data_IF_845212677146
#
_entry.id   IF_845212677146
#
_cell.length_a   1.000
_cell.length_b   1.000
_cell.length_c   1.000
_cell.angle_alpha   90.00
_cell.angle_beta   90.00
_cell.angle_gamma   90.00
#
_symmetry.space_group_name_H-M   'P 1'
#
loop_
_entity.id
_entity.type
_entity.pdbx_description
1 polymer ?
#
# COMPACT_ATOMS: atom_id res chain seq x y z
N UNK A 1 -18.22 -1.72 -22.39
CA UNK A 1 -16.94 -1.75 -21.83
C UNK A 1 -16.89 -1.37 -20.55
N UNK A 2 -17.02 -2.16 -19.30
CA UNK A 2 -16.33 -1.01 -18.23
C UNK A 2 -14.58 -1.19 -17.91
N UNK A 3 -14.15 0.02 -17.28
CA UNK A 3 -12.98 0.30 -16.94
C UNK A 3 -12.78 -0.32 -15.60
N UNK A 4 -12.34 -1.51 -15.10
CA UNK A 4 -12.17 -1.86 -13.64
C UNK A 4 -10.92 -1.77 -13.22
N UNK A 5 -9.94 -0.85 -13.76
CA UNK A 5 -8.53 -0.29 -13.04
C UNK A 5 -7.99 0.69 -14.11
N UNK A 6 -7.66 1.91 -13.18
CA UNK A 6 -6.74 2.93 -14.33
C UNK A 6 -5.10 3.20 -13.60
N UNK A 7 -4.95 3.84 -13.88
CA UNK A 7 -3.07 3.95 -13.58
C UNK A 7 -3.45 5.25 -13.76
N UNK A 8 -3.04 6.29 -12.20
CA UNK A 8 -3.17 7.69 -11.94
C UNK A 8 -1.98 8.35 -12.04
N UNK A 9 -0.95 7.68 -11.93
CA UNK A 9 0.83 8.48 -12.20
C UNK A 9 1.92 7.33 -12.72
N UNK A 10 3.03 8.73 -12.71
CA UNK A 10 3.93 8.11 -13.70
C UNK A 10 4.62 6.57 -13.37
N UNK A 11 5.11 5.63 -14.40
CA UNK A 11 5.40 4.99 -14.54
C UNK A 11 6.66 4.44 -12.76
N UNK A 12 6.39 3.65 -12.26
CA UNK A 12 7.41 2.92 -11.40
C UNK A 12 8.71 2.16 -11.66
N UNK A 13 9.65 2.87 -11.17
CA UNK A 13 10.94 2.69 -11.31
C UNK A 13 11.54 1.71 -9.97
N UNK A 14 12.32 0.81 -9.99
CA UNK A 14 12.95 0.36 -8.79
C UNK A 14 14.03 0.76 -8.22
N UNK A 15 13.38 1.91 -7.54
CA UNK A 15 14.60 2.78 -6.34
C UNK A 15 13.33 3.69 -5.22
N UNK A 16 13.95 3.70 -4.69
CA UNK A 16 13.00 4.24 -3.28
C UNK A 16 12.15 5.36 -3.82
N UNK A 17 13.00 6.64 -4.04
CA UNK A 17 12.45 7.86 -4.45
C UNK A 17 11.64 7.78 -5.29
N UNK A 18 11.47 6.83 -6.16
CA UNK A 18 10.13 6.41 -7.43
C UNK A 18 9.21 6.06 -5.94
N UNK A 19 8.95 5.01 -5.81
CA UNK A 19 8.07 4.31 -4.44
C UNK A 19 7.81 5.73 -3.93
N UNK A 20 8.54 6.30 -3.23
CA UNK A 20 7.41 7.83 -2.23
C UNK A 20 7.13 8.56 -3.28
N UNK A 21 7.64 8.91 -4.55
CA UNK A 21 6.56 9.83 -5.38
C UNK A 21 5.43 9.27 -5.80
N UNK A 22 5.16 7.80 -6.16
CA UNK A 22 4.06 7.36 -6.00
C UNK A 22 3.20 7.56 -4.93
N UNK A 23 3.25 7.88 -3.71
CA UNK A 23 3.05 7.43 -2.34
C UNK A 23 2.76 8.66 -2.06
N UNK A 24 3.55 9.57 -2.32
CA UNK A 24 3.25 11.37 -2.28
C UNK A 24 2.36 12.29 -3.26
N UNK A 25 2.01 11.50 -4.50
CA UNK A 25 1.29 11.78 -5.26
C UNK A 25 -0.42 10.96 -4.90
N UNK A 26 -0.31 10.00 -4.17
CA UNK A 26 -0.96 9.25 -3.61
C UNK A 26 -2.11 10.06 -2.63
N UNK A 27 -1.08 10.31 -1.57
CA UNK A 27 -1.26 10.98 -0.52
C UNK A 27 -2.25 12.15 -0.36
N UNK A 28 -1.67 13.13 -1.34
CA UNK A 28 -1.97 14.01 -1.83
C UNK A 28 -3.16 14.22 -2.32
N UNK A 29 -4.13 13.13 -3.25
CA UNK A 29 -5.09 13.10 -3.69
C UNK A 29 -6.05 12.05 -3.34
N UNK A 30 -5.64 11.92 -2.11
CA UNK A 30 -6.76 10.77 -1.35
C UNK A 30 -7.78 10.96 -1.39
N UNK A 31 -8.29 12.34 -1.12
CA UNK A 31 -9.78 12.67 -0.71
C UNK A 31 -10.62 12.64 -2.14
N UNK A 32 -9.86 12.53 -3.16
CA UNK A 32 -10.50 12.26 -4.36
C UNK A 32 -10.29 10.44 -5.05
N UNK A 33 -9.90 10.18 -4.40
CA UNK A 33 -9.13 8.36 -4.45
C UNK A 33 -10.33 7.98 -3.93
N UNK A 34 -10.57 8.03 -2.73
CA UNK A 34 -10.98 7.39 -1.50
C UNK A 34 -12.75 6.76 -2.11
N UNK A 35 -13.24 8.41 -2.58
CA UNK A 35 -14.54 7.90 -2.74
C UNK A 35 -14.63 7.18 -4.46
N UNK A 36 -13.87 7.06 -5.11
CA UNK A 36 -13.81 6.83 -6.06
C UNK A 36 -13.20 4.84 -6.59
N UNK A 37 -12.61 5.15 -5.53
CA UNK A 37 -12.37 3.43 -5.41
C UNK A 37 -13.05 2.65 -4.75
N UNK A 38 -13.53 1.83 -5.41
CA UNK A 38 -14.46 0.35 -5.15
C UNK A 38 -14.58 -0.77 -5.45
N UNK A 39 -14.78 -2.00 -5.15
CA UNK A 39 -15.37 -3.35 -5.97
C UNK A 39 -15.52 -3.23 -7.28
N UNK A 40 -14.86 -3.44 -8.42
CA UNK A 40 -14.33 -3.19 -9.65
C UNK A 40 -14.22 -2.12 -9.87
N UNK A 41 -13.64 -0.98 -9.54
CA UNK A 41 -13.16 0.17 -10.14
C UNK A 41 -11.75 0.48 -8.90
N UNK A 42 -10.65 0.12 -9.58
CA UNK A 42 -9.28 0.57 -8.58
C UNK A 42 -8.23 1.30 -9.11
N UNK A 43 -8.09 1.86 -8.29
CA UNK A 43 -6.62 3.12 -8.59
C UNK A 43 -5.69 2.03 -9.08
N UNK A 44 -4.72 2.28 -9.55
CA UNK A 44 -3.82 1.25 -10.11
C UNK A 44 -2.40 2.02 -10.02
N UNK A 45 -1.60 2.23 -8.40
CA UNK A 45 -0.45 2.76 -8.03
C UNK A 45 0.73 2.29 -9.37
N UNK A 46 0.60 1.55 -10.19
CA UNK A 46 1.56 0.76 -11.07
C UNK A 46 2.37 -0.84 -9.78
N UNK A 47 2.56 -1.38 -10.83
CA UNK A 47 3.46 -2.74 -10.73
C UNK A 47 4.44 -3.16 -9.63
N UNK A 48 4.50 -3.97 -8.56
CA UNK A 48 5.44 -4.40 -7.48
C UNK A 48 6.70 -4.40 -7.86
N UNK A 49 8.02 -3.67 -7.84
CA UNK A 49 8.66 -4.13 -7.99
C UNK A 49 9.75 -4.59 -6.99
N UNK A 50 9.38 -5.30 -6.11
CA UNK A 50 9.39 -6.43 -5.06
C UNK A 50 10.05 -7.30 -5.49
N UNK A 51 12.00 -7.33 -5.06
CA UNK A 51 13.00 -8.53 -5.88
C UNK A 51 13.71 -7.93 -6.65
N UNK A 52 13.23 -7.04 -7.81
CA UNK A 52 14.08 -6.05 -8.71
C UNK A 52 15.96 -5.34 -8.07
N UNK A 53 16.75 -5.26 -8.72
CA UNK A 53 17.65 -5.01 -8.31
C UNK A 53 17.46 -3.13 -8.11
N UNK A 54 18.09 -2.72 -6.93
CA UNK A 54 17.71 -1.07 -6.18
C UNK A 54 16.69 -1.09 -5.39
N UNK A 55 16.35 -2.82 -5.45
CA UNK A 55 14.77 -2.50 -3.99
C UNK A 55 16.01 -3.36 -3.10
N UNK A 56 15.39 -3.02 -1.54
CA UNK A 56 16.10 -3.16 0.00
C UNK A 56 14.49 -3.96 0.33
N UNK A 57 14.83 -4.90 1.57
CA UNK A 57 14.07 -5.73 2.23
C UNK A 57 12.71 -4.91 2.71
N UNK A 58 13.43 -3.69 2.86
CA UNK A 58 12.38 -2.30 4.04
C UNK A 58 11.94 -1.31 2.58
N UNK A 59 12.29 -1.39 1.78
CA UNK A 59 11.01 -0.98 1.04
C UNK A 59 10.51 -1.85 -0.11
N UNK A 60 10.69 -2.63 -0.04
CA UNK A 60 9.64 -4.19 -0.47
C UNK A 60 8.70 -4.24 0.75
N UNK A 61 9.08 -4.18 1.35
CA UNK A 61 8.01 -4.38 2.80
C UNK A 61 6.88 -2.87 2.88
N UNK A 62 8.00 -1.94 2.73
CA UNK A 62 7.21 -0.31 2.60
C UNK A 62 6.24 -0.51 1.38
N UNK A 63 6.80 -0.89 0.41
CA UNK A 63 5.78 -0.87 -0.83
C UNK A 63 4.75 -1.80 -1.01
N UNK A 64 5.13 -3.47 -0.44
CA UNK A 64 3.59 -3.94 -0.04
C UNK A 64 2.52 -3.56 0.57
N UNK A 65 2.93 -3.12 1.65
CA UNK A 65 2.15 -2.40 3.32
C UNK A 65 1.33 -1.66 2.35
N UNK A 66 2.04 -0.61 1.58
CA UNK A 66 1.32 0.61 1.72
C UNK A 66 0.37 0.51 0.13
N UNK A 67 0.67 -0.63 -0.64
CA UNK A 67 -0.32 -0.96 -2.12
C UNK A 67 -1.99 -1.64 -1.32
N UNK A 68 -1.46 -2.40 -0.04
CA UNK A 68 -2.29 -3.06 0.15
C UNK A 68 -3.39 -2.42 1.35
N UNK A 69 -2.64 -1.18 1.65
CA UNK A 69 -3.83 -0.77 2.80
C UNK A 69 -4.39 0.36 1.59
N UNK A 70 -3.96 0.61 0.50
CA UNK A 70 -5.17 1.06 -0.92
C UNK A 70 -5.59 0.17 -1.36
N UNK A 71 -5.94 -0.98 -0.95
CA UNK A 71 -6.40 -1.69 -1.81
C UNK A 71 -5.87 -1.61 -3.75
N UNK A 72 -4.74 -1.57 -3.67
CA UNK A 72 -4.41 -1.76 -4.88
C UNK A 72 -3.97 -2.76 -5.59
N UNK A 73 -3.73 -3.16 -7.13
CA UNK A 73 -4.03 -3.95 -8.08
C UNK A 73 -2.73 -4.95 -7.66
N UNK A 74 -2.23 -5.82 -7.08
CA UNK A 74 -0.87 -6.40 -6.71
C UNK A 74 -0.36 -6.97 -7.94
N UNK A 75 -0.21 -6.21 -8.76
CA UNK A 75 0.77 -7.25 -10.30
C UNK A 75 2.12 -6.80 -9.80
N UNK A 76 3.04 -7.82 -10.09
CA UNK A 76 4.40 -8.00 -9.44
C UNK A 76 5.08 -7.79 -11.28
N UNK A 77 5.54 -7.28 -11.26
CA UNK A 77 6.93 -6.61 -12.65
C UNK A 77 8.06 -7.42 -12.55
N UNK A 78 8.69 -8.31 -11.63
CA UNK A 78 9.83 -9.19 -11.16
C UNK A 78 10.20 -10.54 -11.86
N UNK A 79 11.70 -11.10 -11.91
CA UNK A 79 11.51 -12.26 -12.72
C UNK A 79 11.16 -12.98 -11.46
N UNK A 80 10.17 -13.87 -10.88
CA UNK A 80 9.84 -14.90 -10.30
C UNK A 80 10.59 -16.14 -10.16
N UNK A 81 11.55 -16.33 -11.20
CA UNK A 81 12.29 -17.60 -11.37
C UNK A 81 13.58 -17.49 -10.41
N UNK A 82 13.93 -16.26 -10.27
CA UNK A 82 15.12 -15.86 -9.57
C UNK A 82 15.13 -14.95 -8.50
N UNK A 83 13.82 -14.94 -7.77
CA UNK A 83 13.73 -14.05 -6.95
C UNK A 83 13.99 -14.47 -5.80
N UNK A 84 15.09 -13.70 -4.85
CA UNK A 84 15.31 -13.94 -3.27
C UNK A 84 14.43 -14.53 -1.95
N UNK A 85 14.29 -15.26 -1.38
CA UNK A 85 13.69 -16.03 -0.09
C UNK A 85 12.83 -15.02 0.53
N UNK A 86 13.38 -14.09 0.93
CA UNK A 86 13.25 -12.70 1.56
C UNK A 86 11.79 -12.05 1.20
N UNK A 87 11.98 -11.69 -0.43
CA UNK A 87 10.92 -10.90 -1.38
C UNK A 87 10.03 -11.70 -1.64
N UNK A 88 10.28 -12.93 -1.75
CA UNK A 88 9.23 -14.15 -1.93
C UNK A 88 8.06 -14.26 -1.22
N UNK A 89 8.69 -14.46 0.38
CA UNK A 89 8.22 -14.11 2.06
C UNK A 89 6.74 -12.97 2.00
N UNK A 90 7.78 -12.06 1.64
CA UNK A 90 6.99 -10.60 1.27
C UNK A 90 5.79 -10.41 0.58
N UNK A 91 6.10 -11.52 -0.79
CA UNK A 91 5.06 -11.37 -1.39
C UNK A 91 3.96 -12.37 -1.51
N UNK A 92 4.13 -13.42 -0.54
CA UNK A 92 3.51 -14.76 -0.23
C UNK A 92 2.96 -14.06 1.64
N UNK A 93 3.24 -13.17 1.84
CA UNK A 93 2.43 -12.32 3.30
C UNK A 93 0.74 -12.35 3.18
N UNK A 94 0.39 -13.89 3.75
CA UNK A 94 -0.96 -14.06 3.59
C UNK A 94 -1.56 -12.52 4.39
N UNK A 95 -1.43 -12.66 5.55
CA UNK A 95 -2.59 -11.54 6.18
C UNK A 95 -2.37 -9.65 5.75
N UNK A 96 -1.43 -9.52 4.90
CA UNK A 96 -1.16 -8.31 4.27
C UNK A 96 -1.93 -8.11 2.92
N UNK A 97 -2.04 -9.55 2.31
CA UNK A 97 -2.32 -10.00 1.37
C UNK A 97 -4.04 -9.98 1.83
N UNK A 98 -4.53 -10.34 3.03
CA UNK A 98 -5.95 -10.19 3.35
C UNK A 98 -6.36 -8.79 3.86
N UNK A 99 -5.53 -8.27 3.82
CA UNK A 99 -5.79 -7.07 3.81
C UNK A 99 -5.92 -6.14 3.02
N UNK A 100 -5.44 -6.61 1.77
CA UNK A 100 -5.32 -6.05 0.03
C UNK A 100 -7.34 -6.69 -0.19
N UNK A 101 -7.38 -7.40 -0.17
CA UNK A 101 -8.67 -7.94 -0.73
C UNK A 101 -10.13 -8.21 0.35
N UNK A 102 -9.17 -7.30 1.12
CA UNK A 102 -10.77 -7.03 2.20
C UNK A 102 -12.05 -6.76 1.51
N UNK A 103 -12.93 -8.08 1.56
CA UNK A 103 -14.17 -7.89 0.46
C UNK A 103 -14.87 -6.26 0.39
N UNK A 104 -14.54 -5.38 1.29
CA UNK A 104 -15.16 -4.04 1.32
C UNK A 104 -14.60 -3.19 0.18
N UNK A 105 -13.62 -3.66 -0.16
CA UNK A 105 -12.75 -2.47 -0.96
C UNK A 105 -12.54 -1.26 -1.18
N UNK A 106 -12.10 -0.49 0.35
CA UNK A 106 -12.37 0.56 0.51
C UNK A 106 -11.15 0.68 0.66
N UNK A 107 -10.47 1.99 -0.06
CA UNK A 107 -9.00 2.66 0.21
C UNK A 107 -8.63 3.25 1.38
N UNK A 108 -7.38 2.64 2.22
CA UNK A 108 -7.21 3.68 3.02
C UNK A 108 -6.42 4.75 3.09
N UNK A 109 -6.45 5.43 3.69
CA UNK A 109 -6.22 7.18 4.07
C UNK A 109 -4.84 7.30 4.82
N UNK A 110 -3.98 8.10 4.63
CA UNK A 110 -3.15 8.67 5.52
C UNK A 110 -4.05 9.41 6.55
N UNK A 111 -3.94 9.29 7.54
CA UNK A 111 -4.35 10.23 8.67
C UNK A 111 -3.55 11.14 9.84
N UNK A 112 -2.20 10.75 9.48
CA UNK A 112 -0.79 11.58 10.30
C UNK A 112 0.17 11.58 9.83
N UNK A 113 1.23 12.56 9.36
CA UNK A 113 2.52 12.57 9.02
C UNK A 113 3.35 13.03 10.11
N UNK A 114 3.82 12.76 10.49
CA UNK A 114 4.47 13.27 12.17
C UNK A 114 5.99 13.06 11.98
N UNK A 115 7.06 14.49 11.60
CA UNK A 115 8.21 14.06 12.10
C UNK A 115 9.10 12.47 10.83
N UNK A 116 8.65 12.67 9.55
CA UNK A 116 8.88 11.45 8.98
C UNK A 116 7.72 10.40 9.37
N UNK A 117 6.92 9.96 10.03
CA UNK A 117 6.32 9.41 10.06
C UNK A 117 5.06 9.47 9.28
N UNK A 118 4.68 8.56 8.32
CA UNK A 118 3.38 8.49 7.91
C UNK A 118 2.50 7.31 8.66
N UNK A 119 1.07 7.78 9.62
CA UNK A 119 0.82 6.55 9.79
C UNK A 119 -1.06 6.65 8.71
N UNK A 120 -1.19 5.04 8.19
CA UNK A 120 -2.62 5.12 7.37
C UNK A 120 -3.50 4.32 8.45
N UNK A 121 -4.99 4.37 7.98
CA UNK A 121 -5.90 4.12 8.42
C UNK A 121 -6.84 3.02 7.45
N UNK A 122 -7.36 1.51 7.41
CA UNK A 122 -7.92 1.18 6.30
C UNK A 122 -9.14 0.64 7.10
N UNK A 123 -10.50 0.83 6.94
CA UNK A 123 -11.74 0.04 7.50
C UNK A 123 -11.62 -1.07 6.89
N UNK A 124 -11.61 -2.18 7.54
CA UNK A 124 -11.89 -3.41 7.49
C UNK A 124 -12.52 -4.64 7.82
N UNK A 125 -12.97 -5.78 7.43
CA UNK A 125 -14.05 -6.74 8.06
C UNK A 125 -13.33 -6.81 8.89
N UNK A 126 -13.66 -7.92 10.22
CA UNK A 126 -15.19 -7.46 10.75
C UNK A 126 -16.10 -6.36 10.78
N UNK A 127 -16.70 -6.06 10.58
CA UNK A 127 -17.79 -5.29 10.97
C UNK A 127 -18.62 -5.23 11.76
N UNK A 128 -19.08 -4.93 12.79
CA UNK A 128 -19.84 -4.90 13.69
C UNK A 128 -21.50 -3.70 13.61
N UNK A 129 -22.54 -4.18 14.15
CA UNK A 129 -23.40 -3.76 14.18
C UNK A 129 -23.91 -3.48 15.77
N UNK A 130 -23.66 -1.98 16.23
CA UNK A 130 -24.23 -1.74 17.53
C UNK A 130 -25.00 -0.75 17.83
N UNK A 131 -26.02 -1.21 17.65
CA UNK A 131 -27.54 -0.17 17.76
C UNK A 131 -27.73 0.80 16.78
N UNK A 132 -27.25 0.21 15.74
CA UNK A 132 -27.61 0.97 14.31
C UNK A 132 -26.44 1.67 13.81
N UNK A 133 -25.08 1.61 14.51
CA UNK A 133 -23.80 2.27 14.23
C UNK A 133 -23.18 1.16 13.70
N UNK A 134 -22.77 1.17 12.79
CA UNK A 134 -21.52 0.33 12.35
C UNK A 134 -20.39 0.71 12.48
N UNK A 135 -19.91 -0.36 13.08
CA UNK A 135 -18.40 0.03 13.54
C UNK A 135 -17.48 -1.47 12.45
N UNK A 136 -16.65 -0.88 12.23
CA UNK A 136 -14.80 -1.41 11.57
C UNK A 136 -14.80 -1.37 12.58
N UNK A 137 -13.68 -2.95 11.45
CA UNK A 137 -12.44 -3.27 12.09
C UNK A 137 -11.37 -2.35 11.12
N UNK A 138 -9.92 -1.87 12.15
CA UNK A 138 -9.10 -1.38 11.13
C UNK A 138 -7.76 -1.76 11.00
N UNK A 139 -7.37 -2.02 9.80
CA UNK A 139 -6.06 -2.09 9.75
C UNK A 139 -5.11 -0.91 9.54
N UNK A 140 -3.83 -1.03 10.43
CA UNK A 140 -3.09 0.01 10.83
C UNK A 140 -1.57 0.19 9.94
N UNK A 141 -1.15 0.86 9.02
CA UNK A 141 0.01 0.96 8.37
C UNK A 141 1.05 1.73 8.38
N UNK A 142 1.96 1.76 9.12
CA UNK A 142 3.41 3.10 9.17
C UNK A 142 4.11 2.99 8.72
N UNK A 143 5.03 3.82 7.90
CA UNK A 143 5.61 4.09 7.25
C UNK A 143 7.08 5.52 7.84
N UNK A 144 7.86 4.47 8.01
CA UNK A 144 9.03 5.48 8.17
C UNK A 144 9.87 5.99 7.06
N UNK A 145 9.54 7.53 6.58
CA UNK A 145 10.20 7.69 5.60
C UNK A 145 11.99 8.41 5.83
N UNK A 146 12.21 8.47 6.52
CA UNK A 146 13.55 8.87 6.81
C UNK A 146 14.75 7.89 6.57
N UNK A 147 15.69 8.73 5.86
CA UNK A 147 16.78 7.97 4.98
C UNK A 147 18.09 8.14 5.60
N UNK A 148 17.58 8.39 7.20
CA UNK A 148 18.89 8.97 8.05
C UNK A 148 18.70 7.30 8.87
N UNK A 149 19.82 6.68 8.49
CA UNK A 149 20.35 5.80 9.75
C UNK A 149 21.43 5.92 10.76
N UNK A 150 21.52 7.27 10.99
CA UNK A 150 22.11 7.71 11.86
C UNK A 150 21.20 8.96 12.50
N UNK A 151 20.01 8.24 13.51
CA UNK A 151 20.05 9.18 15.26
C UNK A 151 20.26 8.01 15.93
N UNK A 152 21.85 8.55 16.30
CA UNK A 152 22.04 7.37 17.63
C UNK A 152 21.37 8.17 18.82
N UNK A 153 20.39 6.41 19.05
CA UNK A 153 19.52 6.91 20.55
C UNK A 153 20.79 7.67 21.43
N UNK A 154 20.41 8.61 22.36
CA UNK A 154 20.47 8.96 23.70
C UNK A 154 19.67 9.30 24.35
#
# INVERSE_FOLDING_TARGET
>A
MSCNLWRNFANINSSWKSILSIIDYYDLHQDEYIPTHKPGRWHDPDTLVIGNPGITVNMAIAQMTIWSIWSAPLIMSTDLRTIGPEFRNILLNREVIDVDQDPMGIMGQLVANISGVSVYVKPITPVYDHWGNTIYSFALGFLNRDIKANVSCF
#
